data_IF_250829225921
#
_entry.id   IF_250829225921
#
_cell.length_a   1.000
_cell.length_b   1.000
_cell.length_c   1.000
_cell.angle_alpha   90.00
_cell.angle_beta   90.00
_cell.angle_gamma   90.00
#
_symmetry.space_group_name_H-M   'P 1'
#
loop_
_entity.id
_entity.type
_entity.pdbx_description
1 polymer ?
#
# COMPACT_ATOMS: atom_id res chain seq x y z
N UNK A 1 -3.17 33.17 4.74
CA UNK A 1 -2.25 31.72 4.96
C UNK A 1 -1.08 31.87 3.75
N UNK A 2 0.01 32.10 4.00
CA UNK A 2 1.01 32.68 2.92
C UNK A 2 1.70 31.12 1.88
N UNK A 3 1.59 30.84 0.80
CA UNK A 3 1.78 29.29 -0.14
C UNK A 3 2.91 28.60 0.50
N UNK A 4 3.50 27.77 0.31
CA UNK A 4 5.19 27.08 0.43
C UNK A 4 5.56 27.47 -0.87
N UNK A 5 7.07 27.59 -0.58
CA UNK A 5 8.17 27.22 -1.72
C UNK A 5 8.06 25.98 -2.41
N UNK A 6 8.62 25.76 -3.92
CA UNK A 6 9.04 24.75 -4.15
C UNK A 6 9.71 23.61 -3.17
N UNK A 7 11.10 24.00 -2.80
CA UNK A 7 11.72 23.13 -1.88
C UNK A 7 10.95 23.05 -0.69
N UNK A 8 10.42 23.92 0.07
CA UNK A 8 9.30 23.68 1.34
C UNK A 8 8.12 22.30 0.77
N UNK A 9 7.57 22.37 -0.37
CA UNK A 9 6.87 21.51 -0.66
C UNK A 9 7.43 20.34 -1.05
N UNK A 10 8.39 20.05 -1.51
CA UNK A 10 8.96 18.50 -1.64
C UNK A 10 9.56 18.17 -0.13
N UNK A 11 10.19 19.51 0.40
CA UNK A 11 10.34 18.31 2.03
C UNK A 11 9.25 17.90 2.87
N UNK A 12 8.23 18.57 2.28
CA UNK A 12 6.63 18.29 3.18
C UNK A 12 5.97 17.08 2.16
N UNK A 13 6.38 16.98 1.07
CA UNK A 13 6.32 15.42 0.39
C UNK A 13 7.14 14.56 1.16
N UNK A 14 8.27 14.81 1.26
CA UNK A 14 9.23 13.46 1.59
C UNK A 14 8.60 13.31 2.82
N UNK A 15 7.98 13.70 4.00
CA UNK A 15 6.92 13.46 5.82
C UNK A 15 5.71 12.84 5.20
N UNK A 16 5.08 12.96 4.10
CA UNK A 16 3.79 12.18 4.39
C UNK A 16 3.73 11.15 4.39
N UNK A 17 2.97 10.55 5.37
CA UNK A 17 2.89 8.67 6.14
C UNK A 17 3.72 8.78 7.39
N UNK A 18 4.68 9.47 7.71
CA UNK A 18 5.77 9.75 8.60
C UNK A 18 4.60 9.75 10.15
N UNK A 19 3.64 10.87 10.26
CA UNK A 19 2.55 11.17 11.40
C UNK A 19 1.86 9.69 11.20
N UNK A 20 2.43 9.15 10.42
CA UNK A 20 1.19 7.53 10.83
C UNK A 20 1.33 6.68 11.46
N UNK A 21 3.41 6.98 11.10
CA UNK A 21 4.13 5.96 11.99
C UNK A 21 4.36 6.44 13.41
N UNK A 22 4.17 7.53 13.67
CA UNK A 22 4.15 7.72 15.33
C UNK A 22 2.77 7.60 15.58
N UNK A 23 1.56 7.90 14.81
CA UNK A 23 0.31 7.26 15.75
C UNK A 23 -0.05 6.13 15.68
N UNK A 24 -0.01 5.64 14.85
CA UNK A 24 -0.27 4.21 14.72
C UNK A 24 0.76 2.82 14.68
N UNK A 25 1.94 3.38 15.42
CA UNK A 25 2.59 2.74 15.86
C UNK A 25 2.64 1.66 17.20
N UNK A 26 2.75 0.73 16.94
CA UNK A 26 2.08 -0.14 17.67
C UNK A 26 3.38 -0.99 18.85
N UNK A 27 3.27 -1.16 19.83
CA UNK A 27 4.20 -1.22 20.80
C UNK A 27 4.68 -2.36 20.50
N UNK A 28 5.77 -3.26 20.39
CA UNK A 28 6.15 -4.43 20.26
C UNK A 28 7.78 -4.69 21.57
N UNK A 29 7.18 -5.50 22.47
CA UNK A 29 8.50 -5.91 23.74
C UNK A 29 9.40 -6.45 22.78
N UNK A 30 11.06 -6.04 23.17
CA UNK A 30 12.32 -6.58 22.31
C UNK A 30 13.57 -6.93 23.27
N UNK A 31 13.31 -6.30 24.44
CA UNK A 31 13.46 -6.73 25.19
C UNK A 31 12.32 -6.62 27.11
N UNK A 32 13.17 -7.02 28.15
CA UNK A 32 12.18 -6.85 29.54
C UNK A 32 11.63 -5.33 29.63
N UNK A 33 12.19 -4.73 29.57
CA UNK A 33 12.12 -3.36 29.71
C UNK A 33 12.12 -2.53 28.13
N UNK A 34 12.13 -2.61 27.33
CA UNK A 34 12.41 -2.42 25.64
C UNK A 34 10.88 -2.27 25.20
N UNK A 35 10.42 -1.81 24.81
CA UNK A 35 9.12 -1.52 23.90
C UNK A 35 9.77 -0.53 22.48
N UNK A 36 9.61 -1.43 21.50
CA UNK A 36 9.59 0.10 20.49
C UNK A 36 8.54 0.04 19.22
N UNK A 37 7.96 0.61 19.29
CA UNK A 37 6.77 1.26 18.22
C UNK A 37 7.25 1.14 17.23
N UNK A 38 6.44 -0.28 16.33
CA UNK A 38 6.77 -0.91 14.78
C UNK A 38 5.66 -0.45 14.53
N UNK A 39 5.98 0.42 13.03
CA UNK A 39 4.73 1.03 12.54
C UNK A 39 3.93 -0.54 11.97
N UNK A 40 2.90 -0.50 11.26
CA UNK A 40 1.76 -1.73 11.25
C UNK A 40 1.81 -1.67 9.62
N UNK A 41 1.65 -3.01 9.24
CA UNK A 41 1.54 -2.84 7.82
C UNK A 41 0.87 -1.93 7.11
N UNK A 42 -0.26 -1.62 7.03
CA UNK A 42 -0.79 -0.72 6.37
C UNK A 42 0.04 0.80 6.36
N UNK A 43 0.56 0.81 7.00
CA UNK A 43 1.28 2.14 7.14
C UNK A 43 2.81 2.12 6.44
N UNK A 44 3.57 0.98 6.91
CA UNK A 44 4.52 0.89 6.16
C UNK A 44 3.96 0.60 4.74
N UNK A 45 2.93 0.00 3.90
CA UNK A 45 2.45 0.11 2.66
C UNK A 45 2.54 1.73 2.35
N UNK A 46 1.81 2.20 2.82
CA UNK A 46 1.90 4.30 2.60
C UNK A 46 3.80 4.89 2.32
N UNK A 47 4.28 4.17 3.32
CA UNK A 47 5.56 4.61 3.10
C UNK A 47 6.54 4.25 1.88
N UNK A 48 6.05 2.88 1.36
CA UNK A 48 6.66 2.52 0.51
C UNK A 48 6.27 3.18 -0.36
N UNK A 49 4.99 3.30 -0.72
CA UNK A 49 4.30 3.88 -1.76
C UNK A 49 4.84 5.70 -2.08
N UNK A 50 4.82 6.25 -1.15
CA UNK A 50 5.79 7.36 -1.10
C UNK A 50 7.08 7.30 -1.26
N UNK A 51 7.53 6.30 -0.95
CA UNK A 51 9.50 6.21 -1.53
C UNK A 51 9.38 6.16 -2.38
N UNK A 52 8.68 4.64 -2.79
CA UNK A 52 9.04 4.70 -4.37
C UNK A 52 8.82 6.05 -5.32
N UNK A 53 7.38 6.73 -5.49
CA UNK A 53 6.74 8.05 -6.07
C UNK A 53 7.56 9.32 -5.83
N UNK A 54 8.60 9.15 -4.70
CA UNK A 54 9.79 9.53 -4.71
C UNK A 54 11.09 9.65 -5.94
N UNK A 55 11.39 8.51 -5.92
CA UNK A 55 12.60 7.67 -6.91
C UNK A 55 11.87 6.63 -7.56
N UNK A 56 11.27 6.40 -8.76
CA UNK A 56 10.71 5.35 -9.02
C UNK A 56 11.73 4.42 -10.15
N UNK A 57 12.98 4.90 -9.94
CA UNK A 57 13.73 4.09 -11.08
C UNK A 57 14.55 3.58 -10.25
N UNK A 58 14.86 4.02 -8.62
CA UNK A 58 15.87 3.61 -7.81
C UNK A 58 15.18 2.60 -6.56
N UNK A 59 14.20 2.46 -6.67
CA UNK A 59 13.21 2.01 -5.44
C UNK A 59 11.77 1.08 -6.18
N UNK A 60 12.73 0.02 -7.06
CA UNK A 60 11.90 -1.02 -7.56
C UNK A 60 11.51 -2.01 -6.54
N UNK A 61 12.93 -2.29 -5.59
CA UNK A 61 12.01 -3.03 -4.75
C UNK A 61 10.76 -2.84 -3.30
N UNK A 62 10.59 -1.47 -3.91
CA UNK A 62 9.30 -1.05 -2.85
C UNK A 62 7.96 -1.59 -3.79
N UNK A 63 8.22 -1.89 -4.64
CA UNK A 63 7.27 -2.38 -5.58
C UNK A 63 7.44 -3.84 -5.37
N UNK A 64 8.09 -4.63 -4.83
CA UNK A 64 8.09 -6.09 -4.52
C UNK A 64 7.95 -6.13 -3.37
N UNK A 65 8.07 -4.82 -2.56
CA UNK A 65 7.50 -5.38 -0.69
C UNK A 65 5.65 -5.14 -1.20
N UNK A 66 4.96 -4.08 -1.78
CA UNK A 66 4.22 -3.78 -1.54
C UNK A 66 3.29 -4.84 -2.34
N UNK A 67 3.93 -5.58 -3.19
CA UNK A 67 3.05 -6.38 -3.67
C UNK A 67 2.75 -8.09 -3.08
N UNK A 68 4.50 -8.01 -1.97
CA UNK A 68 4.12 -8.92 -1.11
C UNK A 68 3.00 -8.38 -0.19
N UNK A 69 3.22 -7.60 0.36
CA UNK A 69 1.92 -6.89 1.21
C UNK A 69 0.45 -6.95 0.85
N UNK A 70 0.52 -6.73 -0.30
CA UNK A 70 -1.05 -7.53 -1.00
C UNK A 70 -1.30 -8.46 -0.78
N UNK A 71 -0.46 -9.58 -1.33
CA UNK A 71 -0.92 -11.40 -1.03
C UNK A 71 -1.14 -11.22 0.52
N UNK A 72 -0.06 -10.99 1.09
CA UNK A 72 -0.32 -11.98 2.61
C UNK A 72 -0.82 -10.66 3.61
N UNK A 73 -1.04 -9.91 3.50
CA UNK A 73 -1.70 -9.12 4.57
C UNK A 73 -2.64 -9.91 5.10
N UNK A 74 -3.53 -11.01 4.97
CA UNK A 74 -4.38 -11.50 5.18
C UNK A 74 -3.75 -12.79 5.10
N UNK A 75 -3.91 -13.57 6.18
CA UNK A 75 -3.53 -15.25 5.92
C UNK A 75 -4.36 -16.04 5.54
N UNK A 76 -4.71 -17.03 5.49
CA UNK A 76 -5.54 -17.76 4.18
C UNK A 76 -6.48 -18.17 5.08
N UNK A 77 -6.48 -18.69 6.67
CA UNK A 77 -7.25 -19.04 6.98
C UNK A 77 -7.91 -17.68 8.18
N UNK A 78 -7.33 -16.45 7.96
CA UNK A 78 -7.87 -15.34 8.64
C UNK A 78 -9.37 -15.53 8.67
N UNK A 79 -10.37 -15.19 10.19
CA UNK A 79 -11.48 -15.32 9.63
C UNK A 79 -12.06 -13.83 8.76
N UNK A 80 -11.47 -12.87 8.88
CA UNK A 80 -11.60 -11.99 8.09
C UNK A 80 -12.20 -12.16 6.52
N UNK A 81 -11.62 -13.72 6.10
CA UNK A 81 -11.73 -13.75 4.72
C UNK A 81 -13.21 -14.28 4.55
N UNK A 82 -13.95 -14.64 5.42
CA UNK A 82 -15.04 -15.35 5.39
C UNK A 82 -16.24 -13.91 6.05
N UNK A 83 -15.89 -12.91 6.34
CA UNK A 83 -16.56 -11.65 6.68
C UNK A 83 -17.94 -11.53 5.66
N UNK A 84 -18.96 -11.53 6.41
CA UNK A 84 -20.44 -11.15 5.08
C UNK A 84 -19.91 -9.92 4.16
N UNK A 85 -19.65 -9.07 4.59
CA UNK A 85 -18.80 -7.68 3.84
C UNK A 85 -18.47 -8.46 2.50
N UNK A 86 -17.25 -9.37 2.62
CA UNK A 86 -16.27 -9.92 1.48
C UNK A 86 -17.54 -11.36 0.53
N UNK A 87 -18.12 -11.78 1.53
CA UNK A 87 -18.65 -12.43 0.95
C UNK A 87 -20.03 -11.49 -0.30
N UNK A 88 -20.85 -10.70 0.66
CA UNK A 88 -21.75 -9.69 -0.06
C UNK A 88 -21.27 -9.50 -1.59
N UNK A 89 -20.06 -9.25 -1.36
CA UNK A 89 -19.47 -8.09 -2.24
C UNK A 89 -18.56 -8.99 -3.77
N UNK A 90 -18.69 -10.28 -3.08
CA UNK A 90 -18.28 -11.66 -4.37
C UNK A 90 -16.58 -11.50 -4.71
N UNK A 91 -15.98 -11.24 -3.78
CA UNK A 91 -14.78 -10.27 -3.71
C UNK A 91 -13.83 -11.96 -3.83
N UNK A 92 -12.85 -12.18 -4.80
CA UNK A 92 -12.10 -13.23 -4.98
C UNK A 92 -11.41 -14.04 -4.21
N UNK A 93 -11.62 -15.13 -3.61
CA UNK A 93 -10.42 -15.11 -2.45
C UNK A 93 -8.70 -15.15 -2.78
N UNK A 94 -8.39 -14.51 -3.47
CA UNK A 94 -6.92 -13.98 -4.09
C UNK A 94 -7.04 -12.39 -3.53
N UNK A 95 -8.20 -12.03 -4.32
CA UNK A 95 -8.60 -10.80 -3.89
C UNK A 95 -9.13 -9.84 -2.41
N UNK A 96 -9.43 -11.17 -1.80
CA UNK A 96 -9.74 -10.51 -0.30
C UNK A 96 -8.77 -9.54 0.40
N UNK A 97 -7.24 -10.47 0.28
CA UNK A 97 -6.48 -9.51 1.29
C UNK A 97 -6.02 -8.28 0.50
N UNK A 98 -5.86 -7.81 -0.62
CA UNK A 98 -5.52 -6.61 -0.91
C UNK A 98 -6.79 -5.99 -0.23
N UNK A 99 -8.45 -5.94 -0.70
CA UNK A 99 -9.46 -5.67 -0.45
C UNK A 99 -9.67 -5.22 1.03
N UNK A 100 -9.23 -5.82 2.10
CA UNK A 100 -9.44 -6.05 2.86
C UNK A 100 -8.03 -4.82 3.68
N UNK A 101 -7.00 -4.77 2.64
CA UNK A 101 -6.02 -4.06 3.14
C UNK A 101 -6.20 -2.36 2.92
N UNK A 102 -7.05 -2.16 1.72
CA UNK A 102 -7.56 -0.97 0.96
C UNK A 102 -8.64 -0.32 2.17
N UNK A 103 -9.36 -1.34 3.23
CA UNK A 103 -10.30 -0.98 4.25
C UNK A 103 -9.08 -0.35 5.76
N UNK A 104 -8.45 -1.29 5.94
CA UNK A 104 -7.85 -0.65 6.57
C UNK A 104 -6.92 0.50 6.66
N UNK A 105 -5.99 1.04 5.08
CA UNK A 105 -5.47 2.18 4.96
C UNK A 105 -6.36 3.21 4.75
N UNK A 106 -8.28 3.13 4.46
CA UNK A 106 -9.01 3.69 4.18
C UNK A 106 -8.76 4.49 6.07
N UNK A 107 -9.20 4.01 6.78
CA UNK A 107 -9.46 4.40 7.92
C UNK A 107 -8.34 4.89 8.74
N UNK A 108 -7.13 5.35 8.39
CA UNK A 108 -6.11 6.06 8.85
C UNK A 108 -5.45 7.15 8.12
N UNK A 109 -5.38 7.19 6.88
CA UNK A 109 -5.45 8.31 6.12
C UNK A 109 -5.93 9.34 6.11
N UNK A 110 -5.29 10.67 5.80
CA UNK A 110 -5.89 11.90 5.78
C UNK A 110 -6.07 12.32 4.10
N UNK A 111 -6.53 13.16 3.60
CA UNK A 111 -6.08 13.75 2.23
C UNK A 111 -4.77 13.88 1.84
N UNK A 112 -4.12 14.05 2.61
CA UNK A 112 -2.31 13.87 1.19
C UNK A 112 -2.06 13.28 1.58
N UNK A 113 -2.41 11.74 2.56
CA UNK A 113 -1.96 10.91 2.32
C UNK A 113 -2.98 9.65 1.24
N UNK A 114 -3.89 9.94 1.10
CA UNK A 114 -4.94 9.85 0.15
C UNK A 114 -4.46 9.98 -1.16
N UNK A 115 -4.34 11.19 -1.68
CA UNK A 115 -3.68 11.30 -2.93
C UNK A 115 -2.30 10.83 -3.39
N UNK A 116 -1.33 10.32 -2.09
CA UNK A 116 -0.14 9.58 -2.28
C UNK A 116 -0.70 8.10 -2.67
N UNK A 117 -1.67 7.44 -2.27
CA UNK A 117 -2.28 5.86 -2.97
C UNK A 117 -2.93 6.76 -4.24
N UNK A 118 -4.13 7.46 -4.37
CA UNK A 118 -3.74 7.63 -5.98
C UNK A 118 -2.81 7.86 -6.85
N UNK A 119 -2.12 8.84 -6.70
CA UNK A 119 -0.82 8.96 -7.48
C UNK A 119 -0.60 7.45 -8.03
N UNK A 120 0.20 6.68 -6.43
CA UNK A 120 0.60 5.51 -7.18
C UNK A 120 0.33 4.63 -7.41
N UNK A 121 -0.91 4.70 -7.24
CA UNK A 121 -2.47 3.41 -8.43
C UNK A 121 -2.64 4.01 -9.49
N UNK A 122 -2.25 5.44 -10.29
CA UNK A 122 -2.27 5.85 -11.18
C UNK A 122 -0.59 5.91 -12.23
N UNK A 123 -0.13 5.43 -11.21
CA UNK A 123 1.26 5.28 -12.16
C UNK A 123 1.76 4.19 -12.02
N UNK A 124 0.87 2.79 -11.62
CA UNK A 124 1.19 1.43 -11.99
C UNK A 124 0.11 1.21 -13.19
N UNK A 125 -1.41 1.71 -12.99
CA UNK A 125 -1.69 1.41 -13.54
C UNK A 125 -1.60 1.95 -15.18
N UNK A 126 -0.46 3.58 -15.13
CA UNK A 126 -0.58 3.80 -16.61
C UNK A 126 0.89 2.89 -17.53
N UNK A 127 -0.11 2.46 -18.45
CA UNK A 127 0.93 1.52 -19.67
C UNK A 127 2.42 2.11 -20.24
N UNK A 128 2.55 3.39 -19.74
CA UNK A 128 3.26 4.45 -20.95
C UNK A 128 4.05 5.13 -19.72
N UNK A 129 4.11 4.25 -18.31
CA UNK A 129 4.55 4.81 -17.54
C UNK A 129 6.88 4.64 -17.90
N UNK A 130 6.94 5.67 -17.98
CA UNK A 130 8.89 5.60 -18.16
C UNK A 130 9.66 4.60 -17.49
N UNK A 131 9.29 4.25 -16.03
CA UNK A 131 10.00 3.17 -15.48
C UNK A 131 9.80 2.24 -15.65
N UNK A 132 7.85 1.54 -16.57
CA UNK A 132 7.68 0.26 -16.30
C UNK A 132 7.11 -0.49 -15.43
N UNK A 133 6.79 0.52 -14.91
CA UNK A 133 6.16 -0.26 -12.76
C UNK A 133 5.32 -0.89 -12.68
N UNK A 134 4.39 -1.14 -13.91
CA UNK A 134 3.37 -2.38 -13.82
C UNK A 134 4.37 -3.64 -14.12
N UNK A 135 5.13 -3.28 -14.88
CA UNK A 135 5.63 -4.92 -15.69
C UNK A 135 7.19 -5.15 -14.16
N UNK A 136 7.45 -4.19 -13.81
CA UNK A 136 8.38 -4.59 -12.64
C UNK A 136 7.76 -5.30 -11.52
N UNK A 137 6.49 -4.68 -11.41
CA UNK A 137 5.54 -5.16 -10.23
C UNK A 137 5.05 -6.48 -10.19
N UNK A 138 4.72 -6.82 -11.81
CA UNK A 138 4.29 -8.37 -12.27
C UNK A 138 5.76 -8.76 -12.08
N UNK A 139 7.55 -8.58 -12.57
CA UNK A 139 8.12 -9.25 -12.43
C UNK A 139 8.69 -9.65 -10.95
N UNK A 140 8.73 -9.02 -10.72
CA UNK A 140 9.14 -9.13 -9.07
C UNK A 140 8.75 -9.43 -7.57
N UNK A 141 6.63 -9.32 -7.88
CA UNK A 141 6.65 -9.40 -6.75
C UNK A 141 6.08 -11.00 -6.59
N UNK A 142 4.87 -11.57 -5.51
CA UNK A 142 5.04 -12.64 -5.14
C UNK A 142 5.41 -13.75 -6.84
N UNK A 143 5.24 -15.04 -6.54
CA UNK A 143 5.81 -15.98 -7.57
C UNK A 143 4.31 -16.39 -8.40
N UNK A 144 3.31 -16.63 -7.52
CA UNK A 144 2.13 -16.59 -7.63
C UNK A 144 1.72 -15.93 -9.15
N UNK A 145 2.17 -13.96 -9.11
CA UNK A 145 1.64 -13.40 -10.11
C UNK A 145 2.46 -13.57 -11.42
N UNK A 146 3.71 -14.31 -11.70
CA UNK A 146 4.23 -14.42 -12.66
C UNK A 146 3.18 -15.29 -13.73
N UNK A 147 2.39 -16.02 -13.48
CA UNK A 147 1.68 -16.79 -14.34
C UNK A 147 0.75 -15.71 -15.31
N UNK A 148 0.48 -14.82 -14.69
CA UNK A 148 -0.81 -13.57 -15.47
C UNK A 148 0.08 -12.32 -15.28
N UNK A 149 0.47 -11.86 -16.38
CA UNK A 149 0.46 -10.01 -16.30
C UNK A 149 0.14 -9.17 -15.84
N UNK A 150 -1.86 -9.18 -16.25
CA UNK A 150 -2.83 -8.76 -15.25
C UNK A 150 -2.44 -8.98 -13.78
N UNK A 151 -2.08 -9.39 -13.05
CA UNK A 151 -2.40 -9.96 -11.85
C UNK A 151 -1.79 -8.51 -10.95
N UNK A 152 -1.09 -8.01 -11.22
CA UNK A 152 -0.69 -6.83 -10.36
C UNK A 152 -1.75 -5.99 -10.11
N UNK A 153 -2.31 -5.81 -11.61
CA UNK A 153 -3.74 -4.86 -11.60
C UNK A 153 -4.73 -5.39 -11.23
N UNK A 154 -5.26 -6.36 -11.51
CA UNK A 154 -6.29 -7.21 -10.68
C UNK A 154 -6.05 -7.15 -8.77
N UNK A 155 -4.56 -7.24 -8.18
CA UNK A 155 -4.30 -7.20 -6.77
C UNK A 155 -4.66 -5.28 -6.90
N UNK A 156 -4.20 -4.42 -7.28
CA UNK A 156 -4.29 -3.48 -7.20
C UNK A 156 -5.89 -2.67 -6.78
N UNK A 157 -6.52 -3.41 -7.93
CA UNK A 157 -8.44 -3.12 -8.21
C UNK A 157 -8.94 -3.39 -6.92
N UNK A 158 -8.31 -4.45 -6.27
CA UNK A 158 -9.46 -4.96 -5.70
C UNK A 158 -8.49 -4.00 -4.17
N UNK A 159 -7.77 -3.66 -4.17
CA UNK A 159 -7.62 -2.87 -2.92
C UNK A 159 -8.10 -1.80 -2.86
N UNK A 160 -7.92 -0.82 -4.41
CA UNK A 160 -8.77 0.34 -4.98
C UNK A 160 -10.21 0.29 -4.71
N UNK A 161 -10.87 -0.82 -4.88
CA UNK A 161 -11.98 -1.24 -4.32
C UNK A 161 -12.46 -1.05 -2.61
N UNK A 162 -11.66 -1.68 -1.67
CA UNK A 162 -11.73 -1.32 -0.51
C UNK A 162 -11.14 -0.15 0.03
N UNK A 163 -10.15 0.37 -0.82
CA UNK A 163 -10.31 1.67 -0.69
C UNK A 163 -11.08 2.93 -0.89
N UNK A 164 -11.77 3.03 -1.82
CA UNK A 164 -13.07 3.86 -1.77
C UNK A 164 -13.70 4.05 -1.35
N UNK A 165 -13.95 2.98 0.09
CA UNK A 165 -14.66 3.06 1.13
C UNK A 165 -16.20 3.18 1.21
N UNK A 166 -16.99 2.82 0.90
CA UNK A 166 -18.53 3.17 1.18
C UNK A 166 -18.55 1.63 2.29
#
# INVERSE_FOLDING_TARGET
MTPFTPAQADVLRSLVGFRLAFEHGVPVPVAPDLNVKIAPTPVVLLLKMVAYLDRPGERERDLEDIGYILEEFVGGAAPGRFSDEVLERGVAYEEVSPFLLGRKVTAIVNHAEREVVLRFLAAIEDENNPTGAQMLMARLSPPSWRRDPAEPLRRLEAFKQGFAGR
#
